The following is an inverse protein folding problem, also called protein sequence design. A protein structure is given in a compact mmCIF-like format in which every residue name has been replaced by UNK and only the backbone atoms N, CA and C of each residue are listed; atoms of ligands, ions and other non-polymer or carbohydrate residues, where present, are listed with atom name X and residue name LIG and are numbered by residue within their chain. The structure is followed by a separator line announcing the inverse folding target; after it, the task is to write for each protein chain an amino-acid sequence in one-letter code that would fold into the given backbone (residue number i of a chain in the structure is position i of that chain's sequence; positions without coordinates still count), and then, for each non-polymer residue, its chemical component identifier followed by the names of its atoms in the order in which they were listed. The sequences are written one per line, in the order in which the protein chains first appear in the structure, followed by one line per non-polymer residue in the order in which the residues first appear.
data_IF_297456221082
#
_entry.id   IF_297456221082
#
_cell.length_a   1.000
_cell.length_b   1.000
_cell.length_c   1.000
_cell.angle_alpha   90.00
_cell.angle_beta   90.00
_cell.angle_gamma   90.00
#
_symmetry.space_group_name_H-M   'P 1'
#
loop_
_entity.id
_entity.type
_entity.pdbx_description
1 polymer ?
#
# COMPACT_ATOMS: atom_id res chain seq x y z
N UNK A 1 7.91 -9.31 -21.08
CA UNK A 1 8.65 -9.01 -19.82
C UNK A 1 8.51 -9.41 -18.40
N UNK A 2 9.17 -10.06 -17.72
CA UNK A 2 8.46 -11.40 -16.70
C UNK A 2 9.67 -11.46 -15.84
N UNK A 3 10.50 -10.48 -15.68
CA UNK A 3 11.76 -10.19 -14.78
C UNK A 3 11.15 -9.88 -13.32
N UNK A 4 10.78 -10.74 -12.09
CA UNK A 4 10.21 -10.60 -10.98
C UNK A 4 10.49 -9.47 -10.17
N UNK A 5 11.84 -8.89 -11.01
CA UNK A 5 12.53 -7.67 -9.94
C UNK A 5 12.30 -6.08 -10.33
N UNK A 6 11.69 -5.76 -11.65
CA UNK A 6 11.08 -4.36 -11.67
C UNK A 6 9.66 -4.41 -12.54
N UNK A 7 8.65 -4.44 -11.87
CA UNK A 7 7.68 -3.46 -12.19
C UNK A 7 6.30 -4.00 -11.94
N UNK A 8 5.31 -2.90 -11.60
CA UNK A 8 3.73 -2.78 -11.61
C UNK A 8 3.28 -1.75 -10.53
N UNK A 9 3.90 -0.97 -9.54
CA UNK A 9 4.68 0.11 -10.50
C UNK A 9 5.77 0.71 -9.26
N UNK A 10 6.57 -0.14 -8.57
CA UNK A 10 7.80 0.26 -7.61
C UNK A 10 8.88 1.31 -8.36
N UNK A 11 9.28 1.15 -9.69
CA UNK A 11 10.52 2.01 -9.86
C UNK A 11 10.63 3.46 -10.29
N UNK A 12 9.38 3.43 -10.63
CA UNK A 12 9.03 5.29 -10.86
C UNK A 12 8.78 6.09 -10.09
N UNK A 13 8.25 5.41 -8.56
CA UNK A 13 7.79 6.44 -7.24
C UNK A 13 8.16 6.17 -6.00
N UNK A 14 9.54 5.43 -6.05
CA UNK A 14 10.38 5.11 -5.06
C UNK A 14 11.18 6.20 -4.86
N UNK A 15 10.77 7.28 -4.36
CA UNK A 15 12.18 8.06 -4.03
C UNK A 15 13.14 7.63 -2.60
N UNK A 16 14.00 8.11 -3.20
CA UNK A 16 15.37 7.30 -1.87
C UNK A 16 15.27 8.43 -1.09
N UNK A 17 14.38 7.95 0.55
CA UNK A 17 14.40 9.16 1.31
C UNK A 17 15.80 8.71 2.40
N UNK A 18 16.61 9.27 2.32
CA UNK A 18 17.50 9.82 3.46
C UNK A 18 17.02 10.25 4.54
N UNK A 19 17.18 9.01 5.58
CA UNK A 19 17.27 9.16 7.15
C UNK A 19 17.31 10.60 7.74
N UNK A 20 16.44 11.85 7.60
CA UNK A 20 16.32 13.27 7.86
C UNK A 20 16.16 13.03 9.33
N UNK A 21 16.27 12.48 10.01
CA UNK A 21 15.80 12.23 11.26
C UNK A 21 16.61 14.20 11.98
N UNK A 22 15.37 14.93 11.51
CA UNK A 22 15.90 16.48 12.39
C UNK A 22 14.74 17.19 12.34
N UNK A 23 14.56 17.24 14.26
CA UNK A 23 13.83 18.37 14.15
C UNK A 23 12.28 19.10 13.37
N UNK A 24 10.88 18.51 13.84
CA UNK A 24 10.16 19.61 13.92
C UNK A 24 9.26 19.50 15.08
N UNK A 25 9.75 20.61 16.53
CA UNK A 25 9.42 21.09 17.33
C UNK A 25 7.97 22.52 16.93
N UNK A 26 7.32 22.46 16.86
CA UNK A 26 6.27 23.61 16.58
C UNK A 26 4.87 23.21 16.27
N UNK A 27 4.34 22.17 15.65
CA UNK A 27 2.87 21.89 15.09
C UNK A 27 1.93 21.45 15.93
N UNK A 28 0.79 21.69 16.30
CA UNK A 28 -0.09 20.47 17.14
C UNK A 28 -0.81 19.47 15.65
N UNK A 29 0.40 18.63 15.41
CA UNK A 29 0.10 17.40 14.99
C UNK A 29 -0.66 16.25 15.91
N UNK A 30 -1.17 15.66 15.44
CA UNK A 30 -1.75 14.52 16.18
C UNK A 30 -0.55 13.38 16.31
N UNK A 31 -0.24 12.47 16.91
CA UNK A 31 0.86 11.71 17.15
C UNK A 31 1.27 11.00 15.85
N UNK A 32 2.54 11.51 15.91
CA UNK A 32 3.06 10.57 14.42
C UNK A 32 3.17 9.30 14.75
N UNK A 33 2.19 8.69 14.56
CA UNK A 33 2.37 7.30 14.54
C UNK A 33 2.87 6.41 13.70
N UNK A 34 3.45 5.31 13.40
CA UNK A 34 3.77 4.84 12.79
C UNK A 34 3.85 3.27 13.25
N UNK A 35 3.32 2.30 12.41
CA UNK A 35 2.95 1.00 12.49
C UNK A 35 3.68 -0.10 11.60
N UNK A 36 4.73 -0.96 12.15
CA UNK A 36 5.25 -2.01 11.21
C UNK A 36 4.75 -3.28 11.64
N UNK A 37 4.53 -3.92 10.42
CA UNK A 37 4.45 -5.33 10.15
C UNK A 37 5.33 -6.19 9.01
N UNK A 38 5.70 -7.18 9.84
CA UNK A 38 6.45 -8.16 9.35
C UNK A 38 5.13 -9.43 8.52
N UNK A 39 5.82 -9.28 7.00
CA UNK A 39 5.21 -9.85 6.20
C UNK A 39 5.63 -10.06 4.80
N UNK A 40 4.80 -10.83 4.00
CA UNK A 40 5.59 -11.25 3.04
C UNK A 40 4.95 -10.82 1.46
N UNK A 41 5.42 -10.19 0.71
CA UNK A 41 5.34 -9.95 -0.66
C UNK A 41 4.83 -10.82 -1.70
N UNK A 42 4.10 -10.92 -2.30
CA UNK A 42 3.75 -12.20 -2.77
C UNK A 42 3.90 -11.51 -4.59
N UNK A 43 3.25 -9.79 -4.58
CA UNK A 43 3.85 -8.88 -5.97
C UNK A 43 2.37 -8.26 -6.13
N UNK A 44 2.73 -7.80 -7.10
CA UNK A 44 2.01 -6.23 -7.77
C UNK A 44 0.92 -7.16 -8.95
N UNK A 45 0.20 -6.77 -9.53
CA UNK A 45 -1.04 -7.68 -10.85
C UNK A 45 -1.75 -6.02 -11.30
N UNK A 46 -1.35 -5.81 -12.39
CA UNK A 46 -2.29 -4.58 -12.97
C UNK A 46 -4.19 -4.88 -12.94
N UNK A 47 -5.04 -4.29 -12.49
CA UNK A 47 -6.45 -4.57 -12.15
C UNK A 47 -7.00 -3.40 -13.03
N UNK A 48 -8.37 -3.76 -13.91
CA UNK A 48 -9.07 -2.80 -14.89
C UNK A 48 -9.80 -1.61 -13.88
N UNK A 49 -9.98 -1.52 -12.52
CA UNK A 49 -10.45 -0.55 -11.55
C UNK A 49 -9.86 -0.38 -10.21
N UNK A 50 -10.15 0.72 -9.62
CA UNK A 50 -9.43 1.01 -8.39
C UNK A 50 -9.98 0.49 -7.31
N UNK A 51 -10.95 -0.30 -7.14
CA UNK A 51 -11.82 -0.34 -6.40
C UNK A 51 -13.10 -2.01 -6.35
N UNK A 52 -13.19 -2.01 -5.56
CA UNK A 52 -14.07 -3.37 -5.39
C UNK A 52 -13.47 -4.75 -4.82
N UNK A 53 -14.02 -5.64 -4.05
CA UNK A 53 -13.85 -6.59 -3.44
C UNK A 53 -13.42 -7.93 -4.73
N UNK A 54 -14.76 -7.59 -5.56
CA UNK A 54 -14.34 -8.83 -6.88
C UNK A 54 -12.47 -8.39 -7.29
N UNK A 55 -12.46 -7.26 -7.41
CA UNK A 55 -11.35 -7.10 -8.08
C UNK A 55 -10.01 -7.59 -7.44
N UNK A 56 -9.72 -7.12 -6.00
CA UNK A 56 -8.95 -7.81 -4.84
C UNK A 56 -9.10 -8.85 -4.99
N UNK A 57 -10.02 -9.76 -4.87
CA UNK A 57 -10.17 -11.30 -4.74
C UNK A 57 -9.57 -11.98 -6.03
N UNK A 58 -9.99 -11.44 -7.13
CA UNK A 58 -9.31 -11.50 -8.53
C UNK A 58 -7.84 -11.50 -8.36
N UNK A 59 -7.27 -10.48 -8.58
CA UNK A 59 -5.97 -9.76 -7.72
C UNK A 59 -5.20 -10.88 -7.24
N UNK A 60 -5.83 -11.13 -6.09
CA UNK A 60 -4.60 -11.74 -5.01
C UNK A 60 -4.88 -13.82 -6.10
N UNK A 61 -6.16 -13.86 -5.84
CA UNK A 61 -5.95 -15.22 -6.61
C UNK A 61 -5.19 -15.72 -7.86
N UNK A 62 -4.88 -14.39 -9.02
CA UNK A 62 -3.93 -14.33 -9.62
C UNK A 62 -2.43 -14.61 -9.40
N UNK A 63 -2.53 -13.80 -8.35
CA UNK A 63 -1.01 -13.82 -7.76
C UNK A 63 -0.77 -15.35 -6.93
N UNK A 64 -1.29 -15.79 -6.27
CA UNK A 64 -1.58 -16.53 -5.35
C UNK A 64 -1.40 -18.34 -5.88
N UNK A 65 -2.07 -18.04 -7.54
CA UNK A 65 -2.20 -19.32 -8.04
C UNK A 65 -0.59 -18.99 -9.06
N UNK A 66 -0.16 -17.84 -9.57
CA UNK A 66 1.19 -17.83 -10.28
C UNK A 66 2.55 -18.47 -9.20
N UNK A 67 2.40 -17.92 -7.95
CA UNK A 67 3.55 -17.97 -6.70
C UNK A 67 3.36 -19.80 -6.14
N UNK A 68 2.47 -20.61 -6.14
CA UNK A 68 2.10 -21.66 -5.94
C UNK A 68 2.92 -22.61 -7.08
N UNK A 69 2.96 -22.13 -8.07
CA UNK A 69 4.14 -22.98 -9.29
C UNK A 69 5.52 -22.84 -8.81
N UNK A 70 5.61 -21.65 -7.87
CA UNK A 70 7.58 -21.03 -8.09
C UNK A 70 7.60 -21.06 -7.28
N UNK A 71 6.78 -21.44 -5.56
CA UNK A 71 7.20 -21.29 -4.08
C UNK A 71 8.65 -21.61 -3.32
N UNK A 72 8.80 -23.10 -4.28
CA UNK A 72 10.02 -23.63 -3.55
C UNK A 72 11.10 -23.62 -4.49
N UNK A 73 11.07 -22.66 -5.42
CA UNK A 73 12.36 -22.22 -6.20
C UNK A 73 12.63 -20.56 -5.88
N UNK A 74 11.26 -19.80 -5.77
CA UNK A 74 11.39 -18.49 -5.21
C UNK A 74 10.80 -18.07 -4.09
N UNK A 75 10.62 -18.59 -3.04
CA UNK A 75 9.93 -18.27 -1.32
C UNK A 75 9.82 -17.08 -1.56
N UNK A 76 8.43 -16.37 -0.93
CA UNK A 76 8.04 -14.66 -0.78
C UNK A 76 9.45 -14.23 0.11
N UNK A 77 9.40 -12.93 -0.53
CA UNK A 77 10.38 -12.11 0.27
C UNK A 77 10.28 -11.80 1.61
N UNK A 78 10.71 -11.41 2.80
CA UNK A 78 9.81 -11.37 3.80
C UNK A 78 9.97 -9.63 3.79
N UNK A 79 9.09 -8.95 4.27
CA UNK A 79 9.44 -7.50 4.27
C UNK A 79 8.55 -6.87 5.02
N UNK A 80 9.26 -5.75 5.51
CA UNK A 80 8.19 -4.98 6.73
C UNK A 80 7.83 -4.11 5.88
N UNK A 81 6.16 -3.96 6.52
CA UNK A 81 5.48 -2.89 5.83
C UNK A 81 5.22 -1.78 7.21
N UNK A 82 5.76 -1.00 6.71
CA UNK A 82 5.60 0.61 7.44
C UNK A 82 4.43 1.11 7.07
N UNK A 83 3.81 1.80 8.09
CA UNK A 83 1.82 2.63 7.89
C UNK A 83 2.30 3.93 8.59
N UNK A 84 2.68 4.91 8.38
CA UNK A 84 2.76 6.20 8.73
C UNK A 84 2.48 6.96 8.34
N UNK A 85 1.83 7.81 8.71
CA UNK A 85 0.99 9.41 8.52
C UNK A 85 2.10 10.35 8.58
N UNK A 86 3.24 10.32 9.25
CA UNK A 86 4.18 11.56 8.74
C UNK A 86 4.33 12.07 7.38
N UNK A 87 4.03 11.39 6.83
CA UNK A 87 3.71 11.63 5.07
C UNK A 87 2.88 11.46 3.76
N UNK A 88 1.54 10.35 4.42
CA UNK A 88 0.53 10.16 4.06
C UNK A 88 0.68 9.22 2.92
N UNK A 89 1.92 7.71 3.99
CA UNK A 89 2.83 6.39 3.35
C UNK A 89 1.86 5.25 3.36
N UNK A 90 2.36 4.59 3.09
CA UNK A 90 2.56 2.77 3.39
C UNK A 90 3.85 2.14 2.58
N UNK A 91 4.75 2.24 3.24
CA UNK A 91 6.64 1.82 3.01
C UNK A 91 6.61 0.20 3.21
N UNK A 92 7.27 -0.78 2.64
CA UNK A 92 8.05 -1.64 2.97
C UNK A 92 9.42 -1.74 2.57
N UNK A 93 9.88 -2.35 3.46
CA UNK A 93 11.26 -2.49 4.21
C UNK A 93 11.56 -4.57 3.95
N UNK A 94 11.61 -4.48 2.71
CA UNK A 94 12.80 -5.93 2.99
C UNK A 94 14.34 -6.28 3.73
N UNK A 95 14.28 -7.34 4.73
CA UNK A 95 14.75 -7.35 5.98
C UNK A 95 16.12 -8.13 4.81
N UNK A 96 17.72 -7.64 5.15
CA UNK A 96 18.81 -9.08 5.25
C UNK A 96 19.58 -9.37 3.83
N UNK A 97 19.50 -8.42 2.90
CA UNK A 97 20.69 -8.67 1.84
C UNK A 97 20.96 -7.01 1.62
N UNK A 98 22.30 -6.72 0.51
CA UNK A 98 22.09 -5.24 -0.19
C UNK A 98 22.01 -5.36 -0.93
N UNK A 99 20.41 -5.50 -1.50
CA UNK A 99 19.85 -5.30 -2.87
C UNK A 99 18.84 -4.86 -2.60
N UNK A 100 17.94 -3.80 -1.15
CA UNK A 100 16.44 -4.22 -0.59
C UNK A 100 16.12 -3.49 -1.88
N UNK A 101 15.00 -4.01 -2.18
CA UNK A 101 13.96 -3.16 -3.23
C UNK A 101 12.99 -2.46 -1.63
N UNK A 102 13.59 -1.69 -1.74
CA UNK A 102 12.05 -0.52 -0.57
C UNK A 102 11.09 -0.16 -1.80
N UNK A 103 10.05 -0.32 -1.33
CA UNK A 103 8.88 0.05 -1.87
C UNK A 103 8.11 0.97 -1.05
N UNK A 104 7.84 2.19 -1.63
CA UNK A 104 7.10 3.27 -0.95
C UNK A 104 5.52 3.52 -1.74
N UNK A 105 4.81 3.85 -1.41
CA UNK A 105 3.09 3.88 -1.69
C UNK A 105 2.93 5.07 -1.40
N UNK A 106 2.45 6.18 -2.04
CA UNK A 106 2.05 7.61 -1.08
C UNK A 106 0.53 7.17 -0.85
N UNK A 107 -0.37 7.28 0.27
CA UNK A 107 -1.95 6.65 0.75
C UNK A 107 -2.90 8.02 -0.46
N UNK A 108 -2.08 9.00 -1.19
CA UNK A 108 -3.23 10.04 -1.75
C UNK A 108 -3.00 8.98 -3.29
N UNK A 109 -2.24 7.92 -3.96
CA UNK A 109 -2.32 7.16 -4.66
C UNK A 109 -3.22 6.06 -4.41
N UNK A 110 -3.43 5.36 -2.84
CA UNK A 110 -4.13 4.45 -2.65
C UNK A 110 -5.12 4.31 -2.79
N UNK A 111 -6.03 3.41 -3.26
CA UNK A 111 -7.68 3.62 -3.46
C UNK A 111 -8.74 3.18 -3.31
N UNK A 112 -8.05 1.49 -2.75
CA UNK A 112 -8.94 0.42 -2.30
C UNK A 112 -7.87 -0.31 -1.36
N UNK A 113 -8.38 -1.08 -0.48
CA UNK A 113 -7.85 -1.76 0.10
C UNK A 113 -8.62 -3.07 1.26
N UNK A 114 -8.12 -4.23 1.26
CA UNK A 114 -8.67 -5.65 2.10
C UNK A 114 -8.15 -6.80 2.03
N UNK A 115 -9.19 -7.60 3.11
CA UNK A 115 -8.53 -8.95 3.41
C UNK A 115 -8.80 -9.85 2.51
N UNK A 116 -8.77 -10.96 1.91
CA UNK A 116 -9.53 -12.03 1.39
C UNK A 116 -10.88 -12.98 2.14
N UNK A 117 -12.08 -12.16 1.93
CA UNK A 117 -12.88 -12.75 2.32
C UNK A 117 -13.11 -14.22 3.12
N UNK A 118 -12.16 -15.43 2.62
CA UNK A 118 -12.18 -16.51 3.20
C UNK A 118 -11.26 -17.09 2.99
N UNK A 119 -9.95 -16.20 3.69
CA UNK A 119 -8.72 -16.55 3.95
C UNK A 119 -7.94 -15.05 4.63
N UNK A 120 -7.98 -14.44 5.73
CA UNK A 120 -7.36 -13.35 5.87
C UNK A 120 -5.95 -13.26 6.06
N UNK A 121 -5.38 -14.36 6.10
CA UNK A 121 -3.61 -13.73 5.93
C UNK A 121 -3.61 -13.52 4.47
N UNK A 122 -4.17 -13.15 4.10
CA UNK A 122 -4.32 -12.75 2.08
C UNK A 122 -4.52 -10.73 2.67
N UNK A 123 -3.93 -10.07 2.33
CA UNK A 123 -4.12 -8.38 1.92
C UNK A 123 -3.50 -8.21 0.87
N UNK A 124 -4.13 -7.26 0.35
CA UNK A 124 -3.97 -6.06 -0.44
C UNK A 124 -4.61 -4.92 -0.82
N UNK A 125 -4.10 -3.77 -1.18
CA UNK A 125 -4.46 -2.93 -1.81
C UNK A 125 -4.48 -2.13 -3.19
N UNK A 126 -5.06 -1.58 -3.18
CA UNK A 126 -5.24 -0.93 -5.20
C UNK A 126 -4.34 0.32 -5.42
N UNK A 127 -3.94 1.12 -6.12
CA UNK A 127 -2.85 1.98 -6.37
C UNK A 127 -3.19 2.45 -7.56
N UNK A 128 -3.31 3.63 -7.68
CA UNK A 128 -3.77 4.43 -9.00
C UNK A 128 -2.50 5.42 -9.54
N UNK A 129 -1.79 4.72 -10.69
CA UNK A 129 -0.74 5.47 -11.21
C UNK A 129 -0.94 6.94 -11.40
N UNK A 130 -0.24 7.99 -10.79
CA UNK A 130 -0.52 9.36 -10.78
C UNK A 130 -0.57 10.07 -11.87
N UNK A 131 0.08 9.14 -13.04
CA UNK A 131 0.08 9.83 -14.50
C UNK A 131 -1.03 9.14 -15.46
N UNK A 132 -1.34 8.25 -15.13
CA UNK A 132 -2.15 7.20 -16.36
C UNK A 132 -3.36 6.77 -15.50
N UNK A 133 -4.13 6.22 -16.05
CA UNK A 133 -5.58 6.10 -15.97
C UNK A 133 -5.55 4.35 -16.00
N UNK A 134 -4.59 3.91 -14.75
CA UNK A 134 -3.83 2.59 -14.56
C UNK A 134 -4.22 2.56 -12.96
N UNK A 135 -3.93 1.14 -12.90
CA UNK A 135 -4.44 0.76 -11.46
C UNK A 135 -3.53 -0.45 -11.25
N UNK A 136 -2.72 -1.11 -10.02
CA UNK A 136 -2.17 -2.07 -9.57
C UNK A 136 -2.68 -2.06 -7.98
N UNK A 137 -2.98 -3.93 -7.98
CA UNK A 137 -2.87 -4.29 -6.57
C UNK A 137 -2.05 -4.98 -6.24
N UNK A 138 -1.15 -4.80 -5.30
CA UNK A 138 0.02 -5.15 -4.32
C UNK A 138 -0.53 -6.30 -3.09
N UNK A 139 -0.01 -7.47 -3.51
CA UNK A 139 -0.66 -8.75 -2.52
C UNK A 139 0.26 -8.75 -1.42
N UNK A 140 0.36 -8.90 -0.51
CA UNK A 140 0.86 -9.45 0.83
C UNK A 140 0.44 -10.58 1.46
N UNK A 141 1.14 -11.75 1.95
CA UNK A 141 0.81 -12.63 3.19
C UNK A 141 1.39 -12.65 4.23
N UNK A 142 0.68 -13.24 5.38
CA UNK A 142 1.43 -13.73 6.35
C UNK A 142 0.38 -15.43 6.93
N UNK A 143 1.35 -15.47 7.85
CA UNK A 143 0.86 -16.89 8.56
C UNK A 143 -0.12 -16.65 10.03
N UNK A 144 -0.66 -15.25 10.06
CA UNK A 144 -1.52 -14.98 10.82
C UNK A 144 -2.76 -14.09 10.35
N UNK A 145 -3.84 -13.42 10.80
CA UNK A 145 -4.82 -12.83 9.89
C UNK A 145 -4.10 -11.37 9.95
N UNK A 146 -4.33 -10.65 8.38
CA UNK A 146 -4.32 -9.72 7.59
C UNK A 146 -4.77 -8.55 8.39
N UNK A 147 -6.22 -8.82 9.03
CA UNK A 147 -7.21 -7.83 9.42
C UNK A 147 -6.57 -6.90 10.49
N UNK A 148 -5.27 -6.67 11.61
CA UNK A 148 -4.83 -5.29 12.11
C UNK A 148 -4.14 -4.47 10.88
N UNK A 149 -3.50 -4.68 9.59
CA UNK A 149 -2.93 -4.44 8.33
C UNK A 149 -4.04 -3.81 8.16
N UNK A 150 -5.07 -4.06 7.88
CA UNK A 150 -6.09 -3.80 7.17
C UNK A 150 -6.62 -2.21 7.72
N UNK A 151 -6.74 -2.96 9.09
CA UNK A 151 -7.43 -1.52 10.17
C UNK A 151 -6.40 -0.66 9.99
N UNK A 152 -5.00 -0.89 10.10
CA UNK A 152 -3.91 0.15 10.17
C UNK A 152 -4.08 0.95 8.94
N UNK A 153 -4.23 0.15 7.95
CA UNK A 153 -4.33 1.06 6.27
C UNK A 153 -5.64 1.94 6.02
N UNK A 154 -6.82 1.40 6.80
CA UNK A 154 -8.25 1.85 6.77
C UNK A 154 -8.22 3.50 7.81
N UNK A 155 -7.66 3.14 8.67
CA UNK A 155 -7.25 4.51 9.33
C UNK A 155 -6.55 5.14 8.98
N UNK A 156 -5.37 4.90 8.19
CA UNK A 156 -4.77 5.70 7.70
C UNK A 156 -5.04 6.52 6.10
N UNK A 157 -6.36 5.72 5.65
CA UNK A 157 -6.71 6.37 4.64
C UNK A 157 -8.30 7.44 5.23
N UNK A 158 -8.25 7.42 6.70
CA UNK A 158 -8.98 7.94 6.88
C UNK A 158 -9.05 9.48 7.64
N UNK A 159 -7.69 8.92 8.55
CA UNK A 159 -7.19 10.38 8.87
C UNK A 159 -6.69 11.34 7.45
N UNK A 160 -6.02 10.52 6.51
CA UNK A 160 -5.97 10.98 5.32
C UNK A 160 -6.85 12.11 4.64
N UNK A 161 -8.03 11.32 4.24
CA UNK A 161 -8.67 11.87 3.83
C UNK A 161 -9.90 13.19 4.97
N UNK A 162 -9.94 12.78 5.89
CA UNK A 162 -10.02 14.06 6.87
C UNK A 162 -9.30 15.26 6.63
N UNK A 163 -7.89 14.95 6.93
CA UNK A 163 -6.78 16.20 6.90
C UNK A 163 -6.85 16.86 5.37
N UNK A 164 -7.04 16.23 4.59
CA UNK A 164 -7.07 16.66 2.82
C UNK A 164 -8.27 17.20 2.32
N UNK A 165 -9.41 16.55 2.81
CA UNK A 165 -11.26 17.11 2.66
C UNK A 165 -11.50 18.36 2.96
N UNK A 166 -11.08 18.17 4.31
CA UNK A 166 -11.10 19.79 4.90
C UNK A 166 -10.28 20.85 4.22
N UNK A 167 -9.90 20.88 3.24
CA UNK A 167 -9.12 21.82 2.95
C UNK A 167 -9.34 21.94 1.10
N UNK A 168 -10.24 21.13 1.00
CA UNK A 168 -10.71 21.26 -0.87
C UNK A 168 -12.13 21.01 -0.59
N UNK A 169 -12.52 21.69 0.11
CA UNK A 169 -14.17 22.57 -0.70
C UNK A 169 -13.80 23.98 -0.36
N UNK A 170 -13.48 24.44 -1.75
CA UNK A 170 -14.57 25.80 -1.55
C UNK A 170 -15.59 25.39 -1.79
N UNK A 171 -16.37 25.92 -0.75
CA UNK A 171 -17.92 26.22 -0.45
C UNK A 171 -18.40 26.98 -1.85
N UNK A 172 -18.03 26.94 -2.97
CA UNK A 172 -19.13 27.53 -3.39
C UNK A 172 -20.36 27.00 -4.35
N UNK A 173 -21.33 26.70 -3.57
CA UNK A 173 -22.41 26.36 -3.84
C UNK A 173 -23.32 26.81 -2.56
N UNK A 174 -23.19 28.49 -2.53
CA UNK A 174 -24.27 29.22 -1.75
C UNK A 174 -25.34 30.16 -2.86
N UNK A 175 -26.06 29.37 -3.43
CA UNK A 175 -27.14 29.96 -4.17
C UNK A 175 -28.07 28.95 -4.78
N UNK A 176 -29.80 28.61 -4.37
CA UNK A 176 -30.61 28.29 -4.65
C UNK A 176 -31.39 28.30 -2.92
N UNK A 177 -32.23 29.55 -2.92
CA UNK A 177 -32.85 30.16 -3.27
C UNK A 177 -33.79 31.44 -3.53
#
# INVERSE_FOLDING_TARGET
MRTGERGIFPAFYAHEVVSQARDVAGLKRNPCWVEHFNVQFLGSVEVPYHQGNGILCAAMQKIATTRKLTVHLRPPATCDLEISLLWGTAGSLAGGAPHRCSHFFQMKNVSFCGCHPRNSCYFGFITKHPVLSRFACHVFVSQESMRPVAECVGRAFQEYYQEHLEFACPTEDIYLE
#
